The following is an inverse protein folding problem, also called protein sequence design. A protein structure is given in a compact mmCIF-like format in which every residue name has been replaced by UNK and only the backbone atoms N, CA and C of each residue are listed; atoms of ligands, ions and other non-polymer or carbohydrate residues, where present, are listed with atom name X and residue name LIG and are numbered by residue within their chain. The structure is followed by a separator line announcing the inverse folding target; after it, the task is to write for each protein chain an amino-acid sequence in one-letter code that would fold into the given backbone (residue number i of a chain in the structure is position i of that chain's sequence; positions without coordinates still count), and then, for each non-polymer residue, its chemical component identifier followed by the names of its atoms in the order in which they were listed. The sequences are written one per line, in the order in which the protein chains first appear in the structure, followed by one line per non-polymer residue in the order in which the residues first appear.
data_IF_976046786713
#
_entry.id   IF_976046786713
#
_cell.length_a   1.000
_cell.length_b   1.000
_cell.length_c   1.000
_cell.angle_alpha   90.00
_cell.angle_beta   90.00
_cell.angle_gamma   90.00
#
_symmetry.space_group_name_H-M   'P 1'
#
loop_
_entity.id
_entity.type
_entity.pdbx_description
1 polymer ?
#
# COMPACT_ATOMS: atom_id res chain seq x y z
N UNK A 1 11.04 -5.67 12.05
CA UNK A 1 12.51 -5.34 12.00
C UNK A 1 12.81 -3.54 13.31
N UNK A 2 11.55 -3.45 13.13
CA UNK A 2 11.41 -2.18 14.21
C UNK A 2 11.61 -2.04 15.32
N UNK A 3 10.66 -3.04 16.50
CA UNK A 3 10.89 -3.68 17.69
C UNK A 3 11.91 -3.71 18.44
N UNK A 4 12.81 -4.07 17.91
CA UNK A 4 14.15 -4.82 18.52
C UNK A 4 15.38 -3.64 18.88
N UNK A 5 15.13 -2.33 17.66
CA UNK A 5 16.11 -1.25 18.02
C UNK A 5 15.38 -0.39 18.40
N UNK A 6 14.25 0.51 19.26
CA UNK A 6 13.58 1.52 19.14
C UNK A 6 13.90 1.71 20.88
N UNK A 7 14.51 0.96 21.52
CA UNK A 7 15.14 0.77 23.10
C UNK A 7 16.30 1.84 22.59
N UNK A 8 17.17 1.15 21.53
CA UNK A 8 18.38 1.65 21.22
C UNK A 8 17.97 3.50 21.10
N UNK A 9 17.36 3.57 20.03
CA UNK A 9 17.48 4.68 19.34
C UNK A 9 16.72 5.92 21.00
N UNK A 10 15.56 5.29 21.77
CA UNK A 10 15.54 6.37 22.86
C UNK A 10 16.24 6.93 23.86
N UNK A 11 17.64 5.54 23.84
CA UNK A 11 18.39 5.38 24.99
C UNK A 11 19.60 6.70 24.69
N UNK A 12 20.00 6.90 23.11
CA UNK A 12 20.38 7.58 22.57
C UNK A 12 19.92 9.05 22.20
N UNK A 13 18.76 8.96 22.35
CA UNK A 13 17.54 10.54 22.00
C UNK A 13 18.20 10.78 20.38
N UNK A 14 18.12 9.57 19.40
CA UNK A 14 18.42 9.24 18.52
C UNK A 14 16.77 9.81 17.83
N UNK A 15 16.55 11.03 17.18
CA UNK A 15 15.25 11.23 16.37
C UNK A 15 15.25 9.79 15.53
N UNK A 16 13.41 9.65 15.57
CA UNK A 16 12.73 8.70 14.24
C UNK A 16 11.82 9.14 13.60
N UNK A 17 12.36 9.29 12.71
CA UNK A 17 11.70 9.37 11.48
C UNK A 17 11.00 8.30 10.38
N UNK A 18 9.83 8.22 10.55
CA UNK A 18 8.99 7.36 8.98
C UNK A 18 9.10 7.61 7.95
N UNK A 19 9.84 6.82 7.13
CA UNK A 19 10.30 6.90 5.49
C UNK A 19 9.75 5.81 4.61
N UNK A 20 8.03 6.49 3.75
CA UNK A 20 7.32 5.70 3.28
C UNK A 20 7.97 5.75 1.80
N UNK A 21 7.67 4.61 0.95
CA UNK A 21 8.34 4.65 -0.77
C UNK A 21 6.34 4.98 -1.04
N UNK A 22 5.22 5.61 -0.36
CA UNK A 22 4.09 5.08 -0.93
C UNK A 22 4.11 7.03 -0.65
N UNK A 23 2.39 7.35 -1.31
CA UNK A 23 2.39 9.06 -1.26
C UNK A 23 1.74 9.32 0.20
N UNK A 24 1.34 10.17 0.37
CA UNK A 24 0.70 11.10 1.38
C UNK A 24 -0.20 10.72 1.73
N UNK A 25 -1.32 9.94 0.11
CA UNK A 25 -2.95 9.59 0.40
C UNK A 25 -2.90 8.16 0.55
N UNK A 26 -2.28 7.17 0.10
CA UNK A 26 -1.61 5.74 0.69
C UNK A 26 -1.74 5.89 1.95
N UNK A 27 -0.86 6.35 2.50
CA UNK A 27 -0.97 6.65 4.18
C UNK A 27 -1.84 7.04 4.73
N UNK A 28 -2.16 7.89 4.23
CA UNK A 28 -3.58 8.24 5.04
C UNK A 28 -4.93 7.28 5.44
N UNK A 29 -4.93 6.59 4.25
CA UNK A 29 -6.12 5.42 3.87
C UNK A 29 -5.11 4.68 4.98
N UNK A 30 -4.00 3.89 4.80
CA UNK A 30 -3.59 2.86 6.19
C UNK A 30 -4.16 3.33 7.17
N UNK A 31 -3.79 4.46 7.81
CA UNK A 31 -3.63 5.21 9.05
C UNK A 31 -4.77 5.00 9.49
N UNK A 32 -5.74 5.75 8.79
CA UNK A 32 -7.33 5.58 9.21
C UNK A 32 -7.87 4.57 8.80
N UNK A 33 -7.55 3.29 7.78
CA UNK A 33 -7.67 1.76 8.26
C UNK A 33 -7.77 1.24 9.02
N UNK A 34 -6.64 1.23 9.95
CA UNK A 34 -5.81 0.49 10.87
C UNK A 34 -6.66 1.28 12.34
N UNK A 35 -7.29 2.70 12.20
CA UNK A 35 -7.89 3.21 13.14
C UNK A 35 -9.39 2.76 13.11
N UNK A 36 -9.86 2.61 12.01
CA UNK A 36 -11.62 2.41 12.11
C UNK A 36 -11.48 0.91 12.03
N UNK A 37 -10.88 0.15 12.42
CA UNK A 37 -10.61 -1.70 12.50
C UNK A 37 -11.05 -2.17 10.99
N UNK A 38 -10.56 -1.94 10.12
CA UNK A 38 -11.54 -2.27 8.85
C UNK A 38 -11.12 -3.56 8.74
N UNK A 39 -10.18 -4.41 9.19
CA UNK A 39 -10.05 -6.25 9.60
C UNK A 39 -11.35 -6.96 9.78
N UNK A 40 -12.31 -5.87 11.15
CA UNK A 40 -13.51 -6.06 11.35
C UNK A 40 -14.45 -5.96 10.73
N UNK A 41 -14.66 -5.37 9.34
CA UNK A 41 -15.82 -5.28 8.37
C UNK A 41 -16.89 -6.44 8.03
N UNK A 42 -18.19 -6.32 8.37
CA UNK A 42 -18.58 -7.38 7.34
C UNK A 42 -19.33 -7.52 6.16
N UNK A 43 -19.08 -8.60 5.43
CA UNK A 43 -19.40 -8.62 4.13
C UNK A 43 -20.81 -7.54 4.03
N UNK A 44 -20.87 -6.77 3.25
CA UNK A 44 -22.37 -5.63 2.91
C UNK A 44 -22.22 -4.69 3.46
N UNK A 45 -21.34 -4.28 4.44
CA UNK A 45 -20.80 -3.30 4.94
C UNK A 45 -19.70 -2.55 4.49
N UNK A 46 -19.94 -1.21 4.80
CA UNK A 46 -18.88 0.07 4.39
C UNK A 46 -18.74 1.03 5.33
N UNK A 47 -17.53 1.08 6.00
CA UNK A 47 -17.02 1.82 6.64
C UNK A 47 -15.99 3.38 6.27
N UNK A 48 -16.61 3.82 6.66
CA UNK A 48 -16.56 5.32 6.31
C UNK A 48 -14.92 5.46 7.63
N UNK A 49 -14.24 6.02 6.59
CA UNK A 49 -12.95 6.24 7.34
C UNK A 49 -12.49 8.28 7.70
N UNK A 50 -12.67 7.91 9.05
CA UNK A 50 -12.55 9.35 9.53
C UNK A 50 -11.95 10.26 9.29
N UNK A 51 -11.99 11.71 8.72
CA UNK A 51 -11.15 12.52 7.86
C UNK A 51 -10.76 12.41 6.64
N UNK A 52 -11.03 11.39 5.55
CA UNK A 52 -11.38 11.00 4.29
C UNK A 52 -12.19 11.51 3.90
N UNK A 53 -12.92 12.10 2.35
CA UNK A 53 -13.88 11.66 1.67
C UNK A 53 -14.50 10.62 1.85
N UNK A 54 -16.18 10.53 1.88
CA UNK A 54 -17.01 9.25 1.98
C UNK A 54 -16.36 8.64 0.89
N UNK A 55 -15.91 8.52 -0.09
CA UNK A 55 -15.82 8.01 -1.50
C UNK A 55 -14.56 7.04 -1.18
N UNK A 56 -13.88 7.42 -0.32
CA UNK A 56 -12.65 6.53 -0.10
C UNK A 56 -13.47 5.55 1.13
N UNK A 57 -14.30 5.53 1.48
CA UNK A 57 -14.75 4.22 2.61
C UNK A 57 -14.54 2.71 2.10
N UNK A 58 -14.14 1.95 3.23
CA UNK A 58 -13.76 0.55 2.77
C UNK A 58 -14.78 -0.41 3.09
N UNK A 59 -14.96 -1.15 2.06
CA UNK A 59 -16.03 -2.13 2.21
C UNK A 59 -14.79 -4.01 2.34
N UNK A 60 -16.12 -4.96 2.60
CA UNK A 60 -15.16 -6.46 2.56
C UNK A 60 -14.06 -6.84 1.51
N UNK A 61 -14.71 -6.27 0.21
CA UNK A 61 -14.16 -6.55 -0.97
C UNK A 61 -12.89 -5.87 -0.98
N UNK A 62 -12.75 -4.38 -0.85
CA UNK A 62 -11.45 -3.78 -0.60
C UNK A 62 -10.22 -4.54 0.75
N UNK A 63 -10.71 -4.91 1.49
CA UNK A 63 -10.16 -5.76 2.50
C UNK A 63 -9.48 -7.06 1.51
N UNK A 64 -10.61 -7.78 1.34
CA UNK A 64 -10.31 -9.17 0.33
C UNK A 64 -8.94 -8.55 -0.35
N UNK A 65 -9.16 -8.07 -1.41
CA UNK A 65 -8.27 -7.76 -2.49
C UNK A 65 -6.93 -6.93 -2.25
N UNK A 66 -6.96 -6.62 -0.96
CA UNK A 66 -5.75 -6.09 -0.33
C UNK A 66 -5.14 -7.19 0.20
N UNK A 67 -5.83 -8.46 1.10
CA UNK A 67 -4.74 -9.13 1.64
C UNK A 67 -4.69 -11.04 0.91
N UNK A 68 -5.84 -10.76 -0.82
CA UNK A 68 -5.37 -11.58 -1.20
C UNK A 68 -4.38 -11.70 -2.49
N UNK A 69 -3.12 -10.48 -2.65
CA UNK A 69 -2.44 -10.19 -3.52
C UNK A 69 -1.14 -10.94 -3.23
N UNK A 70 -1.26 -12.53 -2.61
CA UNK A 70 0.05 -12.65 -2.41
C UNK A 70 -0.25 -14.35 -3.42
N UNK A 71 -1.65 -14.45 -4.35
CA UNK A 71 -1.52 -15.04 -5.38
C UNK A 71 -1.50 -14.39 -6.66
N UNK A 72 -0.55 -14.12 -7.89
CA UNK A 72 -0.28 -13.52 -8.61
C UNK A 72 -1.97 -13.92 -9.66
N UNK A 73 -2.32 -12.70 -10.30
CA UNK A 73 -3.52 -12.76 -11.36
C UNK A 73 -2.73 -12.56 -12.78
N UNK A 74 -3.34 -13.98 -13.30
CA UNK A 74 -2.32 -13.65 -14.83
C UNK A 74 -2.94 -12.68 -15.56
N UNK A 75 -2.27 -11.90 -15.91
CA UNK A 75 -2.66 -11.00 -17.11
C UNK A 75 -3.21 -11.15 -18.12
N UNK A 76 -3.78 -11.61 -18.11
CA UNK A 76 -4.97 -11.96 -19.95
C UNK A 76 -5.24 -10.37 -20.26
N UNK A 77 -4.91 -10.06 -20.85
CA UNK A 77 -5.42 -8.80 -21.30
C UNK A 77 -3.54 -8.81 -22.04
N UNK A 78 -3.96 -8.31 -23.77
CA UNK A 78 -2.72 -8.09 -24.95
C UNK A 78 -2.22 -6.52 -24.51
N UNK A 79 -1.38 -6.25 -23.82
CA UNK A 79 -1.02 -5.18 -24.00
C UNK A 79 0.76 -5.46 -24.33
N UNK A 80 0.44 -4.62 -25.32
CA UNK A 80 1.68 -4.17 -25.93
C UNK A 80 2.82 -3.80 -24.33
N UNK A 81 4.13 -4.17 -24.70
CA UNK A 81 4.91 -4.25 -23.61
C UNK A 81 5.55 -2.44 -23.65
N UNK A 82 4.47 -2.05 -22.05
CA UNK A 82 4.65 -0.52 -21.76
C UNK A 82 5.21 -0.48 -20.45
N UNK A 83 6.24 -1.38 -20.22
CA UNK A 83 7.05 -1.44 -19.06
C UNK A 83 8.30 -0.79 -19.46
N UNK A 84 8.81 -0.01 -18.48
CA UNK A 84 10.34 0.82 -18.93
C UNK A 84 11.15 -0.46 -19.47
N UNK A 85 12.13 -0.40 -20.28
CA UNK A 85 13.17 -1.37 -20.74
C UNK A 85 14.21 -1.66 -19.92
N UNK A 86 13.90 -3.21 -19.44
CA UNK A 86 14.47 -3.96 -18.76
C UNK A 86 15.91 -3.71 -18.53
N UNK A 87 16.91 -3.71 -17.74
CA UNK A 87 18.24 -3.71 -17.94
C UNK A 87 18.41 -5.13 -18.78
N UNK A 88 19.28 -4.52 -19.63
CA UNK A 88 19.52 -5.73 -20.65
C UNK A 88 18.94 -5.25 -21.90
N UNK A 89 17.77 -4.41 -22.18
CA UNK A 89 17.02 -4.39 -23.26
C UNK A 89 17.91 -3.16 -24.05
N UNK A 90 17.84 -3.36 -25.78
CA UNK A 90 18.31 -2.56 -26.57
C UNK A 90 17.95 -1.34 -26.49
N UNK A 91 18.06 -0.12 -26.62
CA UNK A 91 17.57 0.97 -26.61
C UNK A 91 16.84 1.39 -27.96
N UNK A 92 15.70 1.95 -28.06
CA UNK A 92 15.25 2.03 -29.26
C UNK A 92 15.79 3.10 -30.65
N UNK A 93 16.86 4.00 -29.92
CA UNK A 93 17.44 4.60 -30.56
C UNK A 93 18.70 4.24 -30.86
N UNK A 94 18.81 2.91 -31.30
CA UNK A 94 19.71 2.69 -31.84
C UNK A 94 19.51 1.35 -33.14
N UNK A 95 19.81 2.06 -34.33
CA UNK A 95 19.44 1.35 -35.31
C UNK A 95 20.86 0.94 -36.43
#
# INVERSE_FOLDING_TARGET
MLAHIGDVFTKFQVPVVAFFTCGAACLAMDYAALKAYVECIKPGETRILLGLPDEMGMDYVDIARRYSSSSEEPLIGTKKKSLPTQPGDEPPWIQ
#
